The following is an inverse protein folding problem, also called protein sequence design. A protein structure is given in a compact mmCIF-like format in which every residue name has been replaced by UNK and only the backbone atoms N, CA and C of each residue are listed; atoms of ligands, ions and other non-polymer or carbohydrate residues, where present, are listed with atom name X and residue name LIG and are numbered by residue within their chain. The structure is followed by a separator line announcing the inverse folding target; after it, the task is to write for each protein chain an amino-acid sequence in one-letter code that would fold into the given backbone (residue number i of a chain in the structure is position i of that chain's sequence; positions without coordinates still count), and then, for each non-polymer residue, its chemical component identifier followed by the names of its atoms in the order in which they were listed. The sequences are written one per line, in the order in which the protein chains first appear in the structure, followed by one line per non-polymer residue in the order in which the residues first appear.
data_IF_637370461215
#
_entry.id   IF_637370461215
#
_cell.length_a   1.000
_cell.length_b   1.000
_cell.length_c   1.000
_cell.angle_alpha   90.00
_cell.angle_beta   90.00
_cell.angle_gamma   90.00
#
_symmetry.space_group_name_H-M   'P 1'
#
loop_
_entity.id
_entity.type
_entity.pdbx_description
1 polymer ?
#
# COMPACT_ATOMS: atom_id res chain seq x y z
N UNK A 1 11.42 -7.68 -51.04
CA UNK A 1 11.89 -7.87 -49.62
C UNK A 1 12.27 -6.63 -48.90
N UNK A 2 11.56 -6.54 -47.88
CA UNK A 2 12.31 -5.06 -46.84
C UNK A 2 13.16 -5.86 -45.67
N UNK A 3 13.95 -5.63 -45.81
CA UNK A 3 15.05 -6.45 -44.75
C UNK A 3 14.42 -5.15 -43.15
N UNK A 4 13.91 -6.04 -42.05
CA UNK A 4 13.83 -4.90 -40.49
C UNK A 4 15.19 -5.53 -40.05
N UNK A 5 15.62 -4.09 -39.62
CA UNK A 5 16.66 -4.21 -38.70
C UNK A 5 15.80 -4.10 -37.29
N UNK A 6 16.38 -5.38 -36.39
CA UNK A 6 16.07 -5.05 -34.64
C UNK A 6 17.61 -4.72 -34.18
N UNK A 7 16.99 -3.78 -33.26
CA UNK A 7 18.13 -2.93 -32.69
C UNK A 7 17.80 -3.45 -30.87
N UNK A 8 18.32 -4.06 -30.34
CA UNK A 8 18.89 -4.45 -28.76
C UNK A 8 19.90 -3.34 -28.18
N UNK A 9 19.56 -3.17 -27.04
CA UNK A 9 20.37 -2.71 -26.06
C UNK A 9 19.92 -2.94 -24.31
N UNK A 10 20.84 -3.06 -23.44
CA UNK A 10 21.02 -3.71 -22.24
C UNK A 10 21.08 -2.75 -21.27
N UNK A 11 20.70 -2.31 -20.59
CA UNK A 11 20.56 -0.61 -19.49
C UNK A 11 21.25 -1.96 -18.32
N UNK A 12 21.95 -1.06 -18.06
CA UNK A 12 23.47 -1.01 -16.87
C UNK A 12 23.80 -0.28 -15.99
N UNK A 13 23.81 -0.48 -14.38
CA UNK A 13 24.28 0.38 -13.70
C UNK A 13 22.87 1.51 -13.10
N UNK A 14 21.70 0.90 -13.18
CA UNK A 14 20.30 1.96 -12.52
C UNK A 14 20.48 1.93 -11.20
N UNK A 15 20.99 3.17 -11.03
CA UNK A 15 20.97 3.92 -9.23
C UNK A 15 19.82 4.42 -9.23
N UNK A 16 18.67 3.70 -8.42
CA UNK A 16 17.51 4.77 -7.63
C UNK A 16 17.42 4.16 -6.18
N UNK A 17 16.91 4.93 -6.02
CA UNK A 17 16.16 5.28 -4.19
C UNK A 17 15.08 5.32 -4.03
N UNK A 18 14.65 4.42 -3.39
CA UNK A 18 13.15 4.24 -3.78
C UNK A 18 12.30 5.70 -2.74
N UNK A 19 11.46 6.11 -2.90
CA UNK A 19 11.07 7.09 -1.55
C UNK A 19 9.54 6.84 -1.28
N UNK A 20 9.18 7.13 0.15
CA UNK A 20 7.84 6.53 0.57
C UNK A 20 8.09 4.97 1.20
N UNK A 21 9.21 4.47 1.65
CA UNK A 21 9.73 3.18 1.98
C UNK A 21 9.28 3.56 3.61
N UNK A 22 7.87 3.81 4.32
CA UNK A 22 8.10 3.81 5.44
C UNK A 22 8.11 2.58 6.11
N UNK A 23 8.92 2.56 7.43
CA UNK A 23 8.59 1.41 8.64
C UNK A 23 7.61 1.68 9.09
N UNK A 24 6.57 0.40 8.99
CA UNK A 24 5.18 -0.17 8.92
C UNK A 24 4.85 -1.08 10.22
N UNK A 25 4.23 -0.66 11.51
CA UNK A 25 4.10 -1.33 13.02
C UNK A 25 3.31 -2.75 11.92
N UNK A 26 3.76 -3.53 13.27
CA UNK A 26 3.38 -5.01 12.57
C UNK A 26 2.48 -5.72 14.06
N UNK A 27 1.28 -5.67 13.63
CA UNK A 27 0.03 -5.80 14.36
C UNK A 27 -0.55 -7.49 14.44
N UNK A 28 -1.07 -8.17 15.08
CA UNK A 28 -1.09 -9.67 14.77
C UNK A 28 -2.88 -9.59 14.51
N UNK A 29 -3.95 -10.37 14.20
CA UNK A 29 -4.89 -10.40 13.65
C UNK A 29 -6.31 -10.09 14.78
N UNK A 30 -5.08 -10.70 15.66
CA UNK A 30 -6.41 -10.90 17.36
C UNK A 30 -6.20 -9.35 17.71
N UNK A 31 -5.63 -8.59 17.64
CA UNK A 31 -5.24 -7.02 17.79
C UNK A 31 -5.88 -6.06 17.02
N UNK A 32 -6.25 -6.24 15.91
CA UNK A 32 -6.85 -5.46 14.40
C UNK A 32 -7.87 -4.38 14.91
N UNK A 33 -8.24 -3.78 16.07
CA UNK A 33 -8.94 -3.21 16.74
C UNK A 33 -7.90 -2.21 17.04
N UNK A 34 -6.79 -2.26 17.79
CA UNK A 34 -6.21 -1.63 18.32
C UNK A 34 -5.15 -1.04 17.54
N UNK A 35 -4.79 -1.71 16.53
CA UNK A 35 -4.12 -1.16 14.87
C UNK A 35 -4.75 -0.33 14.54
N UNK A 36 -6.06 -0.17 14.25
CA UNK A 36 -7.11 0.99 13.69
C UNK A 36 -6.79 1.72 14.25
N UNK A 37 -7.09 1.95 15.58
CA UNK A 37 -6.85 3.56 16.67
C UNK A 37 -5.96 3.85 16.82
N UNK A 38 -5.20 3.10 16.10
CA UNK A 38 -3.09 3.76 16.39
C UNK A 38 -3.23 4.25 14.84
N UNK A 39 -3.61 3.54 14.28
CA UNK A 39 -2.12 3.31 12.71
C UNK A 39 -3.11 3.24 11.59
N UNK A 40 -2.24 4.38 10.76
CA UNK A 40 -3.48 4.53 9.53
C UNK A 40 -2.86 3.60 8.33
N UNK A 41 -1.83 3.09 8.21
CA UNK A 41 -1.11 2.16 7.60
C UNK A 41 -0.19 1.34 8.63
N UNK A 42 -0.19 -0.25 8.27
CA UNK A 42 0.44 -1.31 9.01
C UNK A 42 0.19 -2.02 8.85
N UNK A 43 1.38 -3.69 8.94
CA UNK A 43 1.46 -5.09 8.76
C UNK A 43 0.55 -5.84 9.18
N UNK A 44 -0.50 -6.42 8.84
CA UNK A 44 -1.47 -7.63 9.76
C UNK A 44 -0.87 -8.80 9.27
N UNK A 45 -0.24 -9.37 10.71
CA UNK A 45 0.06 -10.79 10.62
C UNK A 45 -1.05 -11.92 10.54
N UNK A 46 -1.31 -12.73 10.04
CA UNK A 46 -2.16 -13.81 10.68
C UNK A 46 -1.75 -14.89 11.05
N UNK A 47 -0.04 -15.57 10.51
CA UNK A 47 0.48 -15.67 10.82
C UNK A 47 1.94 -15.97 10.69
N UNK A 48 3.00 -16.51 11.01
CA UNK A 48 4.32 -16.16 10.83
C UNK A 48 4.99 -15.97 8.85
N UNK A 49 4.08 -16.78 8.49
CA UNK A 49 4.34 -16.45 6.69
C UNK A 49 3.72 -15.65 6.52
N UNK A 50 2.09 -15.84 6.75
CA UNK A 50 0.97 -14.60 6.19
C UNK A 50 1.02 -13.31 6.51
N UNK A 51 1.27 -12.61 5.63
CA UNK A 51 1.28 -11.06 6.31
C UNK A 51 0.85 -10.23 4.82
N UNK A 52 0.18 -9.29 5.33
CA UNK A 52 -0.51 -8.10 4.82
C UNK A 52 -0.02 -6.69 5.02
N UNK A 53 0.14 -5.40 4.38
CA UNK A 53 0.09 -4.55 4.45
C UNK A 53 -1.26 -3.59 4.17
N UNK A 54 -2.10 -3.07 4.89
CA UNK A 54 -3.06 -2.48 5.09
C UNK A 54 -3.08 -0.92 5.27
N UNK A 55 -3.69 -0.32 4.68
CA UNK A 55 -3.96 0.90 4.92
C UNK A 55 -5.63 1.33 4.93
N UNK A 56 -5.77 2.22 5.64
CA UNK A 56 -7.05 3.28 5.41
C UNK A 56 -7.51 4.52 5.66
N UNK A 57 -8.32 5.11 5.27
CA UNK A 57 -9.01 6.43 5.49
C UNK A 57 -9.43 6.69 6.47
N UNK A 58 -8.91 7.88 7.26
CA UNK A 58 -9.37 8.06 8.29
C UNK A 58 -10.92 8.53 8.63
N UNK A 59 -11.47 8.40 7.00
CA UNK A 59 -12.56 9.55 7.01
C UNK A 59 -12.87 9.19 5.71
N UNK A 60 -14.08 8.71 5.29
CA UNK A 60 -15.02 8.41 4.27
C UNK A 60 -14.45 9.40 2.98
N UNK A 61 -14.45 8.57 1.83
CA UNK A 61 -14.49 9.24 0.38
C UNK A 61 -15.63 10.61 0.84
N UNK A 62 -15.20 11.59 0.19
CA UNK A 62 -15.19 12.88 0.11
C UNK A 62 -15.36 13.86 1.38
N UNK A 63 -14.68 13.29 2.64
CA UNK A 63 -14.50 14.33 3.46
C UNK A 63 -13.31 14.98 2.99
N UNK A 64 -13.15 16.10 3.50
CA UNK A 64 -12.16 17.02 3.58
C UNK A 64 -10.14 16.37 3.62
N UNK A 65 -10.62 15.65 4.30
CA UNK A 65 -9.21 14.74 4.39
C UNK A 65 -8.25 14.17 3.37
N UNK A 66 -7.42 14.25 2.96
CA UNK A 66 -6.69 13.81 1.51
C UNK A 66 -6.13 12.32 2.01
N UNK A 67 -6.78 11.36 1.77
CA UNK A 67 -6.35 10.17 2.03
C UNK A 67 -5.10 8.79 1.41
N UNK A 68 -4.92 9.93 0.29
CA UNK A 68 -4.00 9.18 -0.48
C UNK A 68 -2.53 8.54 0.05
N UNK A 69 -1.89 9.61 0.79
CA UNK A 69 -0.64 9.71 1.84
C UNK A 69 -0.50 8.07 2.63
N UNK A 70 -1.11 7.74 2.70
CA UNK A 70 -1.70 6.41 3.55
C UNK A 70 -1.44 5.16 2.38
N UNK A 71 -1.69 5.21 1.40
CA UNK A 71 -1.72 4.04 0.37
C UNK A 71 -0.45 3.90 0.42
N UNK A 72 0.39 5.06 0.02
CA UNK A 72 1.88 5.10 -0.85
C UNK A 72 2.39 4.32 0.73
N UNK A 73 2.87 4.93 1.64
CA UNK A 73 2.91 3.83 2.87
C UNK A 73 2.91 2.42 3.00
N UNK A 74 1.84 1.60 2.24
CA UNK A 74 1.90 0.32 2.02
C UNK A 74 2.75 -0.13 0.56
N UNK A 75 2.73 0.44 -0.21
CA UNK A 75 3.50 0.21 -1.71
C UNK A 75 4.76 -0.78 -1.47
N UNK A 76 5.11 -0.44 -0.79
CA UNK A 76 6.78 -0.74 -0.45
C UNK A 76 7.06 -2.39 -0.08
N UNK A 77 5.75 -2.71 0.73
CA UNK A 77 5.24 -3.96 1.10
C UNK A 77 5.16 -5.06 -0.03
N UNK A 78 6.15 -5.67 -0.56
CA UNK A 78 6.31 -6.96 -1.82
C UNK A 78 5.17 -7.86 -1.75
N UNK A 79 4.38 -8.19 -0.86
CA UNK A 79 3.08 -8.86 -0.52
C UNK A 79 1.95 -8.51 -0.88
N UNK A 80 0.78 -8.89 -0.75
CA UNK A 80 -0.77 -8.32 -0.37
C UNK A 80 -0.91 -7.13 0.33
N UNK A 81 -1.29 -6.52 -0.67
CA UNK A 81 -1.84 -4.78 -0.37
C UNK A 81 -3.05 -4.97 -0.34
N UNK A 82 -3.52 -4.29 1.15
CA UNK A 82 -5.24 -3.61 1.06
C UNK A 82 -5.23 -2.45 1.37
N UNK A 83 -6.33 -1.55 1.00
CA UNK A 83 -6.75 -0.82 1.18
C UNK A 83 -8.10 -0.49 2.03
N UNK A 84 -8.70 0.03 2.70
CA UNK A 84 -9.88 0.13 3.15
C UNK A 84 -10.74 1.43 3.53
N UNK A 85 -11.25 1.59 2.59
CA UNK A 85 -12.22 2.85 1.69
C UNK A 85 -13.69 3.16 2.59
N UNK A 86 -13.83 3.63 3.39
CA UNK A 86 -15.20 4.02 4.35
C UNK A 86 -15.73 4.82 3.29
N UNK A 87 -17.01 4.55 2.61
CA UNK A 87 -18.19 5.24 2.19
C UNK A 87 -19.09 5.65 3.16
N UNK A 88 -20.06 6.99 2.88
CA UNK A 88 -21.02 7.11 3.29
C UNK A 88 -22.03 7.14 2.25
N UNK A 89 -23.26 6.27 1.94
CA UNK A 89 -24.25 6.03 1.44
C UNK A 89 -25.70 7.14 2.04
N UNK A 90 -25.65 7.92 1.17
CA UNK A 90 -27.39 9.09 1.63
C UNK A 90 -28.55 8.35 1.09
N UNK A 91 -28.98 7.79 1.88
CA UNK A 91 -30.09 7.25 1.71
C UNK A 91 -31.94 8.38 1.86
N UNK A 92 -31.73 9.06 1.00
CA UNK A 92 -32.75 9.68 0.37
C UNK A 92 -33.53 8.96 -0.17
#
# INVERSE_FOLDING_TARGET
MTKRLDIFAKITGIKYKPFLCRDLPKHDIADIENAFDRNASFILKFDEEKMLALSWWVSAKRTRSYPYSRIYDTLDFAGKKVTVIPIFKDEG
#
